data_IF_965199359714
#
_entry.id   IF_965199359714
#
_cell.length_a   1.000
_cell.length_b   1.000
_cell.length_c   1.000
_cell.angle_alpha   90.00
_cell.angle_beta   90.00
_cell.angle_gamma   90.00
#
_symmetry.space_group_name_H-M   'P 1'
#
loop_
_entity.id
_entity.type
_entity.pdbx_description
1 polymer ?
#
# COMPACT_ATOMS: atom_id res chain seq x y z
N UNK A 1 16.89 20.59 3.39
CA UNK A 1 16.50 19.39 3.69
C UNK A 1 14.69 18.68 3.60
N UNK A 2 14.69 17.31 3.70
CA UNK A 2 13.24 16.62 3.06
C UNK A 2 12.18 16.67 3.94
N UNK A 3 11.10 17.28 3.63
CA UNK A 3 10.10 16.79 4.48
C UNK A 3 9.95 16.02 5.81
N UNK A 4 10.77 14.71 5.05
CA UNK A 4 10.76 13.42 6.55
C UNK A 4 11.58 14.20 7.80
N UNK A 5 12.36 14.49 7.43
CA UNK A 5 13.30 15.10 8.60
C UNK A 5 12.57 16.03 9.60
N UNK A 6 11.22 16.18 9.73
CA UNK A 6 10.84 17.17 10.61
C UNK A 6 10.26 15.84 11.93
N UNK A 7 9.88 14.97 11.02
CA UNK A 7 9.84 13.63 11.85
C UNK A 7 10.73 13.06 13.31
N UNK A 8 10.13 12.15 14.25
CA UNK A 8 11.13 11.63 14.66
C UNK A 8 11.39 10.69 14.35
N UNK A 9 12.78 9.82 14.36
CA UNK A 9 13.33 8.75 14.77
C UNK A 9 12.73 7.35 13.85
N UNK A 10 11.53 7.18 15.70
CA UNK A 10 10.45 6.19 15.43
C UNK A 10 9.02 6.51 14.81
N UNK A 11 9.38 7.71 14.59
CA UNK A 11 8.11 7.96 13.40
C UNK A 11 8.75 8.20 12.09
N UNK A 12 9.21 8.17 11.45
CA UNK A 12 9.96 7.81 10.69
C UNK A 12 9.88 6.34 9.88
N UNK A 13 10.70 5.69 10.91
CA UNK A 13 10.69 4.35 10.38
C UNK A 13 9.33 3.68 10.44
N UNK A 14 8.36 3.85 11.62
CA UNK A 14 6.18 3.65 11.24
C UNK A 14 5.96 4.17 9.67
N UNK A 15 6.77 5.50 9.56
CA UNK A 15 5.66 5.94 7.73
C UNK A 15 6.31 5.41 6.64
N UNK A 16 7.65 4.93 7.17
CA UNK A 16 8.57 4.95 5.93
C UNK A 16 8.68 2.84 5.86
N UNK A 17 8.33 2.16 6.98
CA UNK A 17 8.02 0.68 6.46
C UNK A 17 6.76 0.55 5.80
N UNK A 18 5.99 1.24 6.38
CA UNK A 18 4.26 0.50 6.37
C UNK A 18 3.91 0.46 4.76
N UNK A 19 4.39 1.32 3.76
CA UNK A 19 4.28 0.90 2.44
C UNK A 19 4.19 -0.75 1.94
N UNK A 20 5.44 -1.00 2.55
CA UNK A 20 6.19 -2.21 2.32
C UNK A 20 5.87 -3.33 3.04
N UNK A 21 5.17 -2.93 4.48
CA UNK A 21 4.50 -3.98 5.25
C UNK A 21 3.07 -4.37 5.39
N UNK A 22 2.65 -3.26 4.41
CA UNK A 22 0.85 -3.51 3.94
C UNK A 22 1.24 -4.27 2.72
N UNK A 23 1.95 -4.14 1.79
CA UNK A 23 2.08 -5.00 0.72
C UNK A 23 2.26 -6.60 1.20
N UNK A 24 3.21 -7.00 2.31
CA UNK A 24 3.45 -7.54 2.61
C UNK A 24 2.36 -8.50 3.30
N UNK A 25 1.65 -7.56 4.03
CA UNK A 25 0.53 -7.87 4.48
C UNK A 25 -0.81 -8.58 3.89
N UNK A 26 -0.92 -8.29 2.81
CA UNK A 26 -1.96 -8.39 1.64
C UNK A 26 -1.15 -9.91 1.31
N UNK A 27 0.02 -9.76 0.42
CA UNK A 27 0.65 -11.06 -0.16
C UNK A 27 0.28 -12.16 0.69
N UNK A 28 0.28 -12.23 2.17
CA UNK A 28 0.32 -13.14 3.00
C UNK A 28 -1.03 -13.88 3.31
N UNK A 29 -2.24 -12.68 2.96
CA UNK A 29 -3.29 -12.71 3.71
C UNK A 29 -4.78 -14.29 2.88
N UNK A 30 -3.92 -14.90 2.13
CA UNK A 30 -4.38 -16.05 1.13
C UNK A 30 -3.76 -17.49 1.63
N UNK A 31 -2.48 -17.52 2.61
CA UNK A 31 -1.91 -18.57 2.80
C UNK A 31 -2.27 -20.03 2.78
N UNK A 32 -2.21 -20.78 1.48
CA UNK A 32 -2.55 -21.86 0.82
C UNK A 32 -0.67 -21.75 0.41
N UNK A 33 -0.16 -22.83 1.36
CA UNK A 33 1.12 -23.01 0.84
C UNK A 33 1.72 -23.25 -0.53
N UNK A 34 2.30 -22.34 -1.06
CA UNK A 34 2.99 -22.14 -2.73
C UNK A 34 3.34 -21.69 -3.05
N UNK A 35 4.86 -21.70 -2.48
CA UNK A 35 6.12 -20.87 -2.78
C UNK A 35 6.12 -20.24 -4.22
N UNK A 36 5.00 -19.83 -5.35
CA UNK A 36 5.60 -18.77 -6.33
C UNK A 36 4.92 -18.00 -6.48
N UNK A 37 3.80 -17.59 -5.82
CA UNK A 37 2.99 -16.42 -5.48
C UNK A 37 4.04 -15.33 -4.96
N UNK A 38 4.23 -15.63 -3.83
CA UNK A 38 5.59 -14.81 -3.18
C UNK A 38 6.16 -14.00 -3.97
N UNK A 39 7.09 -14.57 -4.66
CA UNK A 39 7.87 -13.93 -6.08
C UNK A 39 7.18 -12.82 -6.56
N UNK A 40 6.08 -13.27 -7.46
CA UNK A 40 5.23 -12.48 -8.35
C UNK A 40 4.84 -11.10 -7.41
N UNK A 41 4.26 -10.86 -6.45
CA UNK A 41 3.73 -10.25 -5.30
C UNK A 41 4.94 -9.25 -4.99
N UNK A 42 5.81 -9.48 -4.93
CA UNK A 42 7.32 -9.03 -4.27
C UNK A 42 7.88 -8.60 -5.62
N UNK A 43 8.00 -8.55 -6.76
CA UNK A 43 8.17 -8.07 -7.34
C UNK A 43 7.05 -6.49 -7.79
N UNK A 44 6.01 -6.92 -7.68
CA UNK A 44 4.61 -6.46 -7.73
C UNK A 44 5.08 -5.18 -6.92
N UNK A 45 5.24 -5.06 -5.90
CA UNK A 45 5.54 -4.68 -4.68
C UNK A 45 6.65 -3.44 -4.64
N UNK A 46 7.83 -4.07 -4.72
CA UNK A 46 9.03 -3.53 -5.53
C UNK A 46 8.83 -2.68 -6.82
N UNK A 47 8.38 -3.09 -7.37
CA UNK A 47 7.87 -2.23 -8.91
C UNK A 47 6.89 -1.14 -8.55
N UNK A 48 5.86 -0.99 -7.77
CA UNK A 48 4.84 0.10 -7.35
C UNK A 48 5.55 1.13 -7.05
N UNK A 49 6.55 0.42 -5.34
CA UNK A 49 6.82 1.55 -4.52
C UNK A 49 7.87 2.28 -5.40
N UNK A 50 8.43 2.14 -6.59
CA UNK A 50 9.78 2.44 -7.67
C UNK A 50 8.94 3.26 -8.59
N UNK A 51 7.73 3.06 -9.06
CA UNK A 51 6.38 3.80 -9.95
C UNK A 51 6.49 4.69 -9.30
N UNK A 52 5.87 5.05 -7.58
CA UNK A 52 5.30 6.04 -6.70
C UNK A 52 7.01 6.69 -7.00
N UNK A 53 8.30 6.19 -6.70
CA UNK A 53 9.03 7.28 -6.30
C UNK A 53 9.75 7.83 -7.87
N UNK A 54 9.33 7.58 -8.80
CA UNK A 54 9.74 8.20 -10.22
C UNK A 54 8.61 9.30 -10.35
N UNK A 55 7.36 8.96 -10.83
CA UNK A 55 6.33 9.29 -11.17
C UNK A 55 5.38 9.72 -10.29
N UNK A 56 5.19 9.80 -9.31
CA UNK A 56 4.14 9.91 -8.48
C UNK A 56 3.69 11.48 -8.57
N UNK A 57 2.29 11.80 -9.17
CA UNK A 57 1.86 13.13 -9.06
C UNK A 57 1.41 13.45 -7.56
N UNK A 58 2.06 12.61 -6.37
CA UNK A 58 1.44 12.85 -5.10
C UNK A 58 2.53 14.22 -4.72
N UNK A 59 2.00 14.20 -3.13
CA UNK A 59 3.09 14.85 -2.79
C UNK A 59 4.56 14.56 -2.31
N UNK A 60 5.51 15.63 -2.37
CA UNK A 60 6.82 15.46 -2.46
C UNK A 60 6.99 14.58 -0.75
N UNK A 61 6.50 14.43 0.24
CA UNK A 61 6.38 13.87 1.26
C UNK A 61 6.18 12.48 0.58
N UNK A 62 5.19 12.29 0.15
CA UNK A 62 4.69 10.86 -0.19
C UNK A 62 6.19 9.91 -0.97
N UNK A 63 6.88 10.85 -2.19
CA UNK A 63 7.92 10.73 -2.57
C UNK A 63 8.83 10.43 -1.99
N UNK A 64 9.41 11.19 -1.35
CA UNK A 64 10.73 11.27 -0.49
C UNK A 64 10.43 9.52 0.87
N UNK A 65 9.27 9.34 1.12
CA UNK A 65 8.49 8.23 1.51
C UNK A 65 9.19 6.73 0.94
N UNK A 66 8.63 6.81 -0.28
CA UNK A 66 9.23 5.64 -1.18
C UNK A 66 10.38 5.87 -1.75
N UNK A 67 10.82 6.83 -1.89
CA UNK A 67 12.52 6.68 -1.78
C UNK A 67 13.07 6.29 -0.90
N UNK A 68 12.81 6.27 0.53
CA UNK A 68 13.54 5.68 1.65
C UNK A 68 13.24 4.20 2.28
N UNK A 69 11.68 3.95 1.43
CA UNK A 69 11.47 2.17 1.72
C UNK A 69 13.12 1.91 0.69
N UNK A 70 12.85 2.58 -0.70
CA UNK A 70 14.46 1.80 -1.39
C UNK A 70 15.12 1.96 -1.27
N UNK A 71 15.42 2.79 -0.29
CA UNK A 71 17.13 2.81 0.47
C UNK A 71 16.91 1.75 1.56
N UNK A 72 16.19 1.64 2.82
CA UNK A 72 16.29 0.58 3.34
C UNK A 72 15.73 -0.87 2.76
N UNK A 73 16.18 -0.90 1.56
CA UNK A 73 16.28 -2.36 1.31
C UNK A 73 16.68 -3.60 2.58
N UNK A 74 17.78 -3.40 2.97
CA UNK A 74 18.17 -4.09 4.05
C UNK A 74 17.50 -4.37 5.05
N UNK A 75 16.43 -3.52 5.07
CA UNK A 75 15.52 -3.75 6.55
C UNK A 75 14.64 -4.99 5.86
N UNK A 76 13.75 -4.95 4.47
CA UNK A 76 12.65 -5.21 4.23
C UNK A 76 12.61 -6.85 4.60
N UNK A 77 13.59 -7.28 4.91
CA UNK A 77 13.42 -9.05 5.90
C UNK A 77 12.90 -8.54 7.02
N UNK A 78 13.18 -7.74 7.67
CA UNK A 78 12.91 -7.63 9.22
C UNK A 78 11.41 -6.87 9.61
N UNK A 79 11.15 -6.10 8.17
CA UNK A 79 10.19 -5.40 7.76
C UNK A 79 9.11 -6.07 7.84
N UNK A 80 8.89 -7.08 6.80
CA UNK A 80 8.00 -8.32 6.97
C UNK A 80 7.60 -9.14 7.80
N UNK A 81 8.27 -9.12 8.79
CA UNK A 81 7.79 -9.64 10.36
C UNK A 81 6.67 -8.88 10.84
N UNK A 82 5.74 -9.99 11.33
CA UNK A 82 4.92 -9.92 12.47
C UNK A 82 3.76 -8.97 11.79
N UNK A 83 3.60 -8.55 10.25
CA UNK A 83 2.52 -8.37 9.40
C UNK A 83 0.87 -8.62 9.64
N UNK A 84 0.97 -9.45 10.50
CA UNK A 84 -0.45 -9.98 10.28
C UNK A 84 -1.46 -8.97 11.34
N UNK A 85 -0.85 -7.82 11.21
CA UNK A 85 -1.52 -6.88 12.55
C UNK A 85 -1.49 -5.34 12.05
N UNK A 86 -1.62 -5.18 11.04
CA UNK A 86 -1.15 -3.74 10.67
C UNK A 86 -2.06 -2.78 11.20
N UNK A 87 -3.46 -2.88 10.95
CA UNK A 87 -4.56 -1.88 11.58
C UNK A 87 -3.97 -0.83 12.43
N UNK A 88 -3.22 -1.26 13.40
CA UNK A 88 -2.89 -0.37 14.94
C UNK A 88 -1.72 0.77 13.99
N UNK A 89 -0.89 -0.02 12.72
CA UNK A 89 0.51 0.59 12.40
C UNK A 89 -0.15 1.61 11.73
N UNK A 90 -0.93 1.25 10.62
CA UNK A 90 -1.90 2.06 9.59
C UNK A 90 -2.83 3.51 10.41
N UNK A 91 -3.52 3.27 11.32
CA UNK A 91 -4.15 3.91 12.83
C UNK A 91 -2.74 5.42 13.14
N UNK A 92 -1.61 4.49 13.25
CA UNK A 92 -0.32 5.22 14.00
C UNK A 92 0.05 6.15 13.23
N UNK A 93 0.66 6.21 12.00
CA UNK A 93 0.64 6.14 10.60
C UNK A 93 -0.03 7.60 10.71
N UNK A 94 -0.97 7.57 10.38
CA UNK A 94 -2.15 8.49 10.06
C UNK A 94 -2.22 9.61 11.17
N UNK A 95 -2.16 9.38 12.50
CA UNK A 95 -2.06 10.02 13.17
C UNK A 95 -0.95 11.18 13.51
N UNK A 96 0.41 10.60 13.07
CA UNK A 96 1.48 11.16 13.12
C UNK A 96 2.08 12.22 11.69
N UNK A 97 1.07 11.85 10.95
CA UNK A 97 1.07 12.23 9.79
C UNK A 97 0.37 13.65 10.01
N UNK A 98 -0.73 13.77 10.66
CA UNK A 98 -1.52 14.90 10.62
C UNK A 98 -1.03 15.75 11.74
N UNK A 99 0.24 15.33 12.24
CA UNK A 99 0.67 16.52 13.37
C UNK A 99 1.31 17.17 13.08
N UNK A 100 2.30 16.91 12.09
CA UNK A 100 3.09 17.73 11.20
C UNK A 100 2.89 17.97 9.57
N UNK A 101 2.37 17.07 9.04
CA UNK A 101 1.94 17.13 7.46
C UNK A 101 0.45 17.65 7.36
N UNK A 102 0.82 18.69 6.14
CA UNK A 102 -1.11 18.81 5.52
C UNK A 102 -1.64 17.81 4.87
N UNK A 103 -3.15 18.31 5.11
CA UNK A 103 -4.55 17.34 4.99
C UNK A 103 -4.11 17.04 3.72
N UNK A 104 -3.65 17.35 2.31
CA UNK A 104 -3.41 17.38 1.32
C UNK A 104 -2.17 16.07 1.22
N UNK A 105 -1.09 15.97 1.62
CA UNK A 105 -0.32 15.32 1.91
C UNK A 105 -0.92 13.67 2.42
N UNK A 106 -1.48 14.02 4.12
CA UNK A 106 -1.67 12.93 4.70
C UNK A 106 -3.12 11.52 3.62
N UNK A 107 -3.88 12.71 2.66
CA UNK A 107 -4.77 12.18 1.63
C UNK A 107 -3.86 11.30 0.63
N UNK A 108 -2.55 11.88 0.09
CA UNK A 108 -1.84 11.21 -0.56
C UNK A 108 -1.06 9.82 -0.41
N UNK A 109 -0.76 9.93 0.90
CA UNK A 109 -0.10 8.61 2.08
C UNK A 109 -1.51 7.51 1.63
N UNK A 110 -1.87 7.98 2.62
CA UNK A 110 -3.48 6.92 2.16
C UNK A 110 -3.69 6.34 1.29
N UNK A 111 -3.43 7.28 -0.43
CA UNK A 111 -3.71 6.83 -1.50
C UNK A 111 -2.77 5.77 -2.18
N UNK A 112 -1.26 6.41 -1.56
CA UNK A 112 0.15 5.74 -1.82
C UNK A 112 0.10 3.97 -1.12
N UNK A 113 -0.41 4.22 0.28
CA UNK A 113 -0.64 2.83 0.50
C UNK A 113 -1.63 1.62 0.01
N UNK A 114 -2.94 2.45 -0.13
CA UNK A 114 -3.99 1.73 -0.59
C UNK A 114 -3.76 1.42 -2.22
N UNK A 115 -3.18 1.95 -3.47
CA UNK A 115 -2.13 1.72 -4.32
C UNK A 115 -1.57 0.96 -4.36
N UNK A 116 -0.64 0.34 -3.34
CA UNK A 116 0.68 -0.06 -3.09
C UNK A 116 -0.76 -1.92 -2.74
N UNK A 117 -1.43 -1.66 -1.69
CA UNK A 117 -2.44 -2.93 -0.96
C UNK A 117 -2.61 -3.98 -2.77
N UNK A 118 -3.41 -2.72 -3.58
CA UNK A 118 -4.72 -3.15 -4.77
C UNK A 118 -3.62 -4.23 -5.33
N UNK A 119 -1.96 -3.10 -5.91
CA UNK A 119 -1.35 -3.89 -6.88
C UNK A 119 -0.90 -5.06 -6.57
N UNK A 120 -0.72 -5.46 -5.25
CA UNK A 120 0.10 -7.02 -4.41
C UNK A 120 -1.13 -7.72 -4.71
N UNK A 121 -2.15 -7.46 -4.76
CA UNK A 121 -3.40 -8.39 -4.67
C UNK A 121 -3.36 -8.58 -6.35
N UNK A 122 -3.66 -7.89 -6.52
CA UNK A 122 -3.66 -8.21 -8.46
C UNK A 122 -2.58 -8.99 -9.47
N UNK A 123 -1.72 -8.41 -8.49
CA UNK A 123 -0.03 -9.40 -9.00
C UNK A 123 -0.26 -10.93 -9.22
N UNK A 124 -1.39 -11.25 -8.37
CA UNK A 124 -1.41 -13.26 -8.55
C UNK A 124 -2.15 -13.21 -9.45
N UNK A 125 -3.46 -12.69 -10.49
CA UNK A 125 -4.10 -12.80 -11.70
C UNK A 125 -3.19 -12.55 -12.48
N UNK A 126 -2.51 -11.62 -12.71
CA UNK A 126 -1.71 -11.01 -14.41
C UNK A 126 -0.46 -11.44 -14.72
N UNK A 127 0.58 -11.57 -13.89
CA UNK A 127 1.86 -11.69 -14.68
C UNK A 127 2.00 -12.71 -15.19
N UNK A 128 1.63 -12.42 -16.41
CA UNK A 128 1.77 -13.58 -17.82
C UNK A 128 2.42 -12.45 -18.63
N UNK A 129 2.64 -11.00 -18.49
CA UNK A 129 3.77 -10.27 -19.15
C UNK A 129 4.10 -8.91 -18.46
N UNK A 130 5.11 -8.30 -18.29
CA UNK A 130 5.42 -7.55 -17.70
C UNK A 130 4.47 -5.73 -17.44
N UNK A 131 3.79 -5.66 -16.57
CA UNK A 131 3.30 -4.10 -16.45
C UNK A 131 3.84 -3.27 -17.30
N UNK A 132 3.48 -2.81 -18.74
CA UNK A 132 4.14 -1.70 -18.68
C UNK A 132 2.94 -0.69 -17.96
N UNK A 133 3.57 0.49 -17.06
CA UNK A 133 3.18 1.50 -16.45
C UNK A 133 2.15 2.49 -16.96
N UNK A 134 1.24 1.88 -17.36
CA UNK A 134 0.12 3.07 -17.62
C UNK A 134 -0.26 3.98 -16.85
N UNK A 135 -0.18 5.01 -17.07
CA UNK A 135 -0.78 5.88 -15.97
C UNK A 135 -2.64 6.34 -15.06
N UNK A 136 -2.77 5.40 -15.95
CA UNK A 136 -4.31 4.86 -15.79
C UNK A 136 -4.96 3.59 -14.50
N UNK A 137 -3.76 3.25 -14.44
CA UNK A 137 -3.99 2.06 -13.88
C UNK A 137 -4.40 2.19 -11.81
N UNK A 138 -3.37 3.13 -12.00
CA UNK A 138 -3.12 3.27 -9.79
C UNK A 138 -4.42 4.20 -9.78
N UNK A 139 -5.27 4.85 -10.98
CA UNK A 139 -6.45 5.79 -10.37
C UNK A 139 -7.76 4.93 -10.38
N UNK A 140 -7.84 4.03 -11.40
CA UNK A 140 -8.61 3.19 -11.66
C UNK A 140 -8.98 1.92 -10.32
N UNK A 141 -8.25 0.97 -10.05
CA UNK A 141 -8.18 0.58 -8.43
C UNK A 141 -8.85 1.35 -7.27
N UNK A 142 -8.02 2.46 -7.34
CA UNK A 142 -8.34 3.26 -5.86
C UNK A 142 -9.52 3.94 -6.14
N UNK A 143 -10.44 3.86 -7.44
CA UNK A 143 -11.81 4.38 -7.38
C UNK A 143 -12.93 3.69 -6.98
N UNK A 144 -12.10 2.39 -7.02
CA UNK A 144 -12.99 0.84 -6.99
C UNK A 144 -13.38 0.71 -5.69
N UNK A 145 -12.05 0.53 -4.31
CA UNK A 145 -11.99 0.45 -3.31
C UNK A 145 -12.72 1.47 -2.32
N UNK A 146 -12.37 2.75 -3.28
CA UNK A 146 -12.99 4.11 -2.35
C UNK A 146 -14.85 3.86 -3.19
N UNK A 147 -14.58 3.30 -3.93
CA UNK A 147 -16.42 3.61 -4.48
C UNK A 147 -17.15 2.15 -3.41
N UNK A 148 -16.68 1.10 -3.50
CA UNK A 148 -17.15 -0.08 -2.48
C UNK A 148 -17.26 -0.13 -0.90
N UNK A 149 -16.28 0.69 -0.44
CA UNK A 149 -16.62 1.04 0.79
C UNK A 149 -17.35 2.68 1.04
N UNK A 150 -17.56 3.29 0.19
CA UNK A 150 -18.88 4.36 0.33
C UNK A 150 -19.86 4.11 -0.16
N UNK A 151 -20.24 2.67 -0.27
CA UNK A 151 -21.65 1.94 -0.76
C UNK A 151 -22.20 0.79 -0.81
N UNK A 152 -22.77 0.48 0.84
CA UNK A 152 -23.26 -0.93 0.67
C UNK A 152 -24.25 -1.47 -0.17
N UNK A 153 -23.61 -1.66 -1.22
CA UNK A 153 -24.73 -2.81 -2.53
C UNK A 153 -23.81 -3.65 -3.43
N UNK A 154 -24.01 -5.20 -2.98
CA UNK A 154 -24.00 -6.18 -3.46
C UNK A 154 -24.60 -5.94 -5.44
N UNK A 155 -23.78 -6.19 -5.87
CA UNK A 155 -24.03 -6.54 -7.58
C UNK A 155 -22.80 -7.02 -8.07
N UNK A 156 -22.34 -8.66 -8.17
CA UNK A 156 -21.55 -8.90 -9.06
C UNK A 156 -21.50 -9.22 -9.94
N UNK A 157 -20.48 -8.47 -11.10
CA UNK A 157 -20.67 -8.43 -12.37
C UNK A 157 -19.34 -7.63 -12.97
N UNK A 158 -18.16 -7.47 -11.56
CA UNK A 158 -16.61 -7.23 -12.51
C UNK A 158 -15.94 -7.41 -11.05
N UNK A 159 -15.83 -8.54 -10.34
CA UNK A 159 -14.85 -8.63 -9.43
C UNK A 159 -13.70 -9.05 -10.52
N UNK A 160 -12.95 -8.31 -10.22
CA UNK A 160 -11.19 -8.77 -11.17
C UNK A 160 -11.05 -10.34 -10.71
N UNK A 161 -10.92 -11.05 -11.56
CA UNK A 161 -10.74 -12.57 -11.47
C UNK A 161 -9.67 -13.03 -10.62
N UNK A 162 -9.35 -12.26 -10.02
CA UNK A 162 -7.54 -12.29 -9.33
C UNK A 162 -7.30 -11.35 -8.17
N UNK A 163 -8.67 -11.34 -7.72
CA UNK A 163 -7.78 -10.53 -5.78
C UNK A 163 -8.90 -11.55 -5.10
N UNK A 164 -8.65 -12.08 -3.88
CA UNK A 164 -9.13 -13.16 -2.80
C UNK A 164 -10.19 -12.62 -2.55
N UNK A 165 -11.35 -13.21 -1.42
CA UNK A 165 -11.83 -12.84 -0.99
C UNK A 165 -11.21 -12.95 0.43
N UNK A 166 -10.22 -13.07 1.14
CA UNK A 166 -9.01 -12.70 1.91
C UNK A 166 -8.45 -11.48 2.15
N UNK A 167 -7.37 -11.26 0.53
CA UNK A 167 -6.99 -10.05 0.18
C UNK A 167 -8.12 -8.71 0.07
N UNK A 168 -9.34 -9.17 -0.37
CA UNK A 168 -9.80 -7.94 -0.71
C UNK A 168 -10.46 -7.12 1.17
N UNK A 169 -10.99 -8.50 1.88
CA UNK A 169 -10.69 -8.31 3.27
C UNK A 169 -9.66 -7.31 3.87
N UNK A 170 -8.58 -7.55 3.92
CA UNK A 170 -6.87 -7.36 4.13
C UNK A 170 -6.90 -5.63 3.67
N UNK A 171 -7.39 -5.35 2.34
CA UNK A 171 -7.35 -4.08 2.17
C UNK A 171 -8.26 -3.12 2.91
N UNK A 172 -10.05 -4.05 2.94
CA UNK A 172 -10.48 -2.82 3.31
C UNK A 172 -10.34 -3.00 4.83
N UNK A 173 -10.08 -3.92 5.71
CA UNK A 173 -9.54 -3.54 7.21
C UNK A 173 -8.61 -2.15 6.96
N UNK A 174 -6.98 -2.57 6.16
CA UNK A 174 -6.75 -1.49 5.61
C UNK A 174 -6.82 0.06 5.81
N UNK A 175 -7.94 0.37 4.69
CA UNK A 175 -8.48 1.22 4.21
C UNK A 175 -9.59 1.95 5.48
N UNK A 176 -10.07 1.31 6.27
CA UNK A 176 -10.94 1.34 7.55
C UNK A 176 -9.72 1.83 8.89
N UNK A 177 -8.70 1.04 8.62
CA UNK A 177 -7.70 1.84 9.85
C UNK A 177 -7.39 3.65 9.28
N UNK A 178 -6.66 3.26 8.14
CA UNK A 178 -5.99 4.48 7.52
C UNK A 178 -7.21 5.96 8.08
N UNK A 179 -8.44 5.42 7.36
CA UNK A 179 -9.81 6.37 7.41
C UNK A 179 -9.84 7.05 8.85
N UNK A 180 -9.69 5.70 9.67
CA UNK A 180 -10.54 6.18 11.14
C UNK A 180 -10.06 7.19 11.78
N UNK A 181 -8.75 7.80 11.51
CA UNK A 181 -8.02 9.23 12.01
C UNK A 181 -7.15 10.57 11.05
N UNK A 182 -8.26 10.06 9.46
CA UNK A 182 -7.98 10.69 8.67
C UNK A 182 -8.37 12.14 8.47
#
# INVERSE_FOLDING_TARGET
>A
MTQLSSFSDDDIELIVSLPYRVGMHVSFSEDEEGEQDDEREMRALESCIKEIAKLYEGSELTKEIALEVLRSRDKWESWSQGVFNIEPQCEKAVLVLKAQASEAEVKSYIKMILEIASAVAQAYGEFGEEPAPEKGFFGKALSRIVGEFSGLSSEDANHPMNVSAAEDSAISSIAVALRKNA
#
